data_IF_435400047570
#
_entry.id   IF_435400047570
#
_cell.length_a   1.000
_cell.length_b   1.000
_cell.length_c   1.000
_cell.angle_alpha   90.00
_cell.angle_beta   90.00
_cell.angle_gamma   90.00
#
_symmetry.space_group_name_H-M   'P 1'
#
loop_
_entity.id
_entity.type
_entity.pdbx_description
1 polymer ?
#
# COMPACT_ATOMS: atom_id res chain seq x y z
N UNK A 1 -12.34 0.63 -10.21
CA UNK A 1 -11.45 1.35 -9.48
C UNK A 1 -9.92 1.49 -10.00
N UNK A 2 -9.71 2.81 -10.13
CA UNK A 2 -8.62 2.79 -11.29
C UNK A 2 -7.07 3.82 -10.30
N UNK A 3 -5.72 3.31 -10.52
CA UNK A 3 -4.50 4.11 -9.88
C UNK A 3 -5.02 5.75 -10.18
N UNK A 4 -5.22 6.57 -8.75
CA UNK A 4 -5.24 7.94 -9.04
C UNK A 4 -4.19 8.75 -9.09
N UNK A 5 -2.61 7.81 -9.61
CA UNK A 5 -1.48 8.31 -9.74
C UNK A 5 -0.28 7.95 -10.73
N UNK A 6 -1.37 7.04 -11.72
CA UNK A 6 -0.59 5.78 -12.35
C UNK A 6 -0.09 4.95 -11.38
N UNK A 7 0.89 3.26 -12.43
CA UNK A 7 0.78 2.68 -11.70
C UNK A 7 1.79 2.68 -10.71
N UNK A 8 1.48 1.76 -9.80
CA UNK A 8 2.01 2.25 -8.37
C UNK A 8 3.72 1.45 -8.93
N UNK A 9 4.60 1.88 -7.69
CA UNK A 9 5.79 2.00 -8.08
C UNK A 9 5.78 0.33 -7.15
N UNK A 10 7.36 -0.33 -7.48
CA UNK A 10 7.79 -1.78 -7.13
C UNK A 10 8.18 -1.53 -5.90
N UNK A 11 8.07 -2.61 -4.94
CA UNK A 11 8.79 -2.54 -3.38
C UNK A 11 9.32 -3.70 -3.39
N UNK A 12 10.68 -3.60 -2.52
CA UNK A 12 11.35 -5.14 -1.98
C UNK A 12 11.24 -4.98 -0.66
N UNK A 13 10.92 -6.18 -0.06
CA UNK A 13 10.39 -6.27 1.64
C UNK A 13 11.90 -7.65 2.20
N UNK A 14 12.71 -7.05 2.66
CA UNK A 14 13.82 -8.33 2.95
C UNK A 14 12.88 -8.61 4.72
N UNK A 15 12.66 -9.98 4.94
CA UNK A 15 12.07 -10.60 5.72
C UNK A 15 12.97 -11.06 6.53
N UNK A 16 13.11 -11.02 7.76
CA UNK A 16 14.26 -11.55 9.08
C UNK A 16 14.59 -13.11 8.47
N UNK A 17 13.57 -13.86 8.14
CA UNK A 17 14.15 -15.27 7.39
C UNK A 17 15.04 -15.25 6.24
N UNK A 18 15.30 -14.22 5.35
CA UNK A 18 15.91 -14.00 4.57
C UNK A 18 14.85 -13.89 3.72
N UNK A 19 13.97 -14.19 3.26
CA UNK A 19 12.28 -14.24 2.34
C UNK A 19 12.69 -13.06 1.85
N UNK A 20 12.27 -12.25 0.63
CA UNK A 20 11.96 -11.63 0.10
C UNK A 20 10.63 -11.10 -1.05
N UNK A 21 10.06 -10.36 -0.47
CA UNK A 21 8.39 -10.22 -0.84
C UNK A 21 8.55 -8.52 -2.04
N UNK A 22 8.26 -8.88 -3.28
CA UNK A 22 8.04 -8.05 -4.44
C UNK A 22 6.07 -7.53 -4.08
N UNK A 23 6.51 -5.91 -4.28
CA UNK A 23 4.98 -5.63 -3.84
C UNK A 23 5.51 -4.61 -4.77
N UNK A 24 3.32 -4.12 -5.38
CA UNK A 24 3.69 -2.89 -6.11
C UNK A 24 2.45 -2.35 -5.21
N UNK A 25 3.00 -0.71 -5.10
CA UNK A 25 2.46 -0.05 -4.17
C UNK A 25 2.69 1.75 -4.06
N UNK A 26 2.20 2.69 -4.29
CA UNK A 26 2.23 3.85 -4.10
C UNK A 26 3.40 4.44 -3.06
N UNK A 27 3.17 3.79 -1.81
CA UNK A 27 4.01 3.79 -0.55
C UNK A 27 3.49 3.21 0.80
N UNK A 28 3.56 3.39 1.39
CA UNK A 28 3.71 2.49 3.09
C UNK A 28 4.16 3.55 3.97
N UNK A 29 3.11 3.20 5.03
CA UNK A 29 3.41 3.80 6.50
C UNK A 29 3.35 2.64 7.74
N UNK A 30 4.04 3.10 8.83
CA UNK A 30 3.79 2.26 9.81
C UNK A 30 2.73 2.53 10.89
N UNK A 31 1.38 1.30 11.12
CA UNK A 31 0.80 1.70 11.99
C UNK A 31 0.46 0.50 12.78
N UNK A 32 0.29 0.44 13.88
CA UNK A 32 0.00 -0.41 15.07
C UNK A 32 1.36 -1.58 14.94
N UNK A 33 2.27 -1.30 14.45
CA UNK A 33 3.17 -2.66 14.44
C UNK A 33 3.29 -2.86 12.97
N UNK A 34 2.62 -2.54 12.18
CA UNK A 34 2.63 -2.84 10.42
C UNK A 34 2.87 -1.87 9.60
N UNK A 35 3.89 -2.20 8.63
CA UNK A 35 3.77 -1.88 7.56
C UNK A 35 2.69 -1.61 6.90
N UNK A 36 2.42 -0.75 6.31
CA UNK A 36 0.98 -0.85 5.57
C UNK A 36 1.31 -0.37 4.22
N UNK A 37 1.59 -1.28 3.03
CA UNK A 37 1.46 -1.05 1.75
C UNK A 37 0.21 -0.32 0.80
N UNK A 38 0.03 0.73 0.39
CA UNK A 38 -0.88 1.36 -0.12
C UNK A 38 -0.79 1.73 -1.52
N UNK A 39 -2.20 1.66 -2.37
CA UNK A 39 -2.31 2.41 -3.29
C UNK A 39 -2.90 3.60 -3.39
N UNK A 40 -3.05 5.02 -3.97
CA UNK A 40 -3.91 5.71 -3.99
C UNK A 40 -4.86 5.21 -5.58
N UNK A 41 -6.24 5.40 -5.02
CA UNK A 41 -7.18 4.42 -6.42
C UNK A 41 -8.04 5.66 -6.37
N UNK A 42 -8.99 6.06 -7.02
CA UNK A 42 -9.82 6.67 -7.44
C UNK A 42 -11.47 5.51 -7.54
N UNK A 43 -12.27 5.87 -6.76
CA UNK A 43 -13.46 5.06 -6.36
C UNK A 43 -14.56 6.17 -6.50
N UNK A 44 -15.57 5.46 -6.85
CA UNK A 44 -16.81 6.14 -6.48
C UNK A 44 -17.70 5.91 -5.14
N UNK A 45 -18.86 6.92 -4.51
CA UNK A 45 -19.34 6.71 -3.18
C UNK A 45 -19.81 4.99 -3.21
N UNK A 46 -20.04 4.37 -4.06
CA UNK A 46 -20.48 2.78 -4.22
C UNK A 46 -19.36 2.08 -3.93
N UNK A 47 -18.00 2.24 -4.40
CA UNK A 47 -17.11 1.15 -4.87
C UNK A 47 -16.32 1.73 -2.98
N UNK A 48 -16.69 2.75 -2.74
CA UNK A 48 -16.12 3.19 -1.47
C UNK A 48 -16.47 2.53 0.07
N UNK A 49 -18.17 2.34 -0.19
CA UNK A 49 -18.71 1.42 0.54
C UNK A 49 -18.37 -0.23 0.57
N UNK A 50 -17.50 -0.75 -0.08
CA UNK A 50 -17.35 -1.86 -0.65
C UNK A 50 -15.66 -1.96 -0.65
N UNK A 51 -14.73 -2.03 -0.22
CA UNK A 51 -13.79 -1.34 0.17
C UNK A 51 -13.81 -1.34 1.89
N UNK A 52 -12.39 -1.97 2.41
CA UNK A 52 -12.01 -1.02 3.24
C UNK A 52 -11.14 -0.22 3.84
N UNK A 53 -11.16 1.16 3.96
CA UNK A 53 -10.62 1.93 3.79
C UNK A 53 -10.10 2.27 5.44
N UNK A 54 -8.91 1.98 5.31
CA UNK A 54 -8.38 2.94 6.41
C UNK A 54 -7.81 4.35 6.80
N UNK A 55 -7.51 5.03 5.58
CA UNK A 55 -7.46 6.24 6.08
C UNK A 55 -8.88 6.73 5.41
N UNK A 56 -8.80 8.18 5.52
CA UNK A 56 -9.79 9.29 5.12
C UNK A 56 -9.82 9.47 3.63
N UNK A 57 -10.69 9.85 3.08
CA UNK A 57 -10.38 9.74 1.73
C UNK A 57 -9.56 11.28 1.57
N UNK A 58 -8.76 11.07 0.52
CA UNK A 58 -7.90 12.74 0.33
C UNK A 58 -8.39 13.67 -0.32
N UNK A 59 -8.77 12.94 -1.29
CA UNK A 59 -10.17 14.05 -2.26
C UNK A 59 -11.84 13.06 -2.08
N UNK A 60 -13.03 13.96 -2.75
CA UNK A 60 -13.92 13.32 -3.17
C UNK A 60 -13.86 12.11 -3.53
N UNK A 61 -13.37 11.42 -4.18
CA UNK A 61 -12.99 10.13 -5.36
C UNK A 61 -12.06 9.30 -4.74
N UNK A 62 -10.55 10.12 -3.99
CA UNK A 62 -9.38 9.59 -4.59
C UNK A 62 -9.33 8.83 -2.89
N UNK A 63 -8.82 7.44 -2.91
CA UNK A 63 -9.09 6.84 -1.48
C UNK A 63 -7.57 6.14 -1.29
N UNK A 64 -7.29 5.82 -0.22
CA UNK A 64 -6.04 4.83 0.09
C UNK A 64 -6.14 3.04 0.18
N UNK A 65 -5.97 2.48 -0.21
CA UNK A 65 -6.19 0.90 -0.12
C UNK A 65 -5.08 0.16 0.25
N UNK A 66 -4.85 -0.21 1.10
CA UNK A 66 -4.25 -1.13 1.18
C UNK A 66 -4.12 -2.35 0.63
N UNK A 67 -2.66 -3.03 0.26
CA UNK A 67 -2.70 -3.98 -0.54
C UNK A 67 -1.59 -4.91 -0.06
N UNK A 68 -0.93 -4.35 0.92
CA UNK A 68 -0.20 -5.55 1.68
C UNK A 68 -0.21 -4.82 3.27
N UNK A 69 0.20 -6.05 4.17
CA UNK A 69 -0.20 -5.59 5.79
C UNK A 69 1.01 -6.27 5.96
N UNK A 70 2.38 -6.25 6.71
CA UNK A 70 3.55 -6.54 6.82
C UNK A 70 3.67 -6.40 8.69
N UNK A 71 4.43 -7.60 9.17
CA UNK A 71 4.22 -7.23 10.93
C UNK A 71 6.06 -6.29 10.46
N UNK A 72 5.89 -5.54 11.44
CA UNK A 72 7.03 -4.40 11.14
C UNK A 72 8.58 -5.70 11.81
N UNK A 73 8.34 -6.03 13.15
CA UNK A 73 9.25 -7.11 13.99
C UNK A 73 9.60 -8.33 12.23
N UNK A 74 9.20 -8.40 11.76
CA UNK A 74 9.50 -9.52 11.01
C UNK A 74 10.63 -8.79 9.68
N UNK A 75 10.54 -7.07 9.31
CA UNK A 75 10.54 -6.37 8.47
C UNK A 75 12.60 -6.32 8.64
N UNK A 76 13.03 -6.83 7.88
CA UNK A 76 14.45 -6.60 8.08
C UNK A 76 15.06 -5.19 7.16
N UNK A 77 14.40 -5.47 5.90
CA UNK A 77 14.45 -3.47 5.20
C UNK A 77 13.49 -3.66 3.80
N UNK A 78 12.99 -2.27 3.66
CA UNK A 78 12.09 -1.85 2.59
C UNK A 78 12.89 -0.93 1.95
N UNK A 79 13.23 -1.37 0.22
CA UNK A 79 13.67 -0.64 -0.37
C UNK A 79 12.68 -1.10 -1.77
N UNK A 80 12.97 0.45 -2.59
CA UNK A 80 11.81 0.52 -3.24
C UNK A 80 11.25 2.35 -3.77
N UNK A 81 10.15 1.86 -4.25
CA UNK A 81 9.01 3.11 -4.93
C UNK A 81 9.54 3.93 -6.46
N UNK A 82 10.48 2.64 -7.10
CA UNK A 82 11.12 3.47 -7.85
C UNK A 82 9.21 2.65 -9.10
N UNK A 83 10.23 2.94 -10.64
CA UNK A 83 8.87 2.04 -11.39
C UNK A 83 9.67 0.97 -11.38
N UNK A 84 8.80 -0.09 -12.07
CA UNK A 84 8.47 -1.65 -12.50
C UNK A 84 9.78 -1.34 -13.37
#
# INVERSE_FOLDING_TARGET
>A
MDFAVGPPGRWLVTLRSGAVVELAADGYTEHEGYALFSVLARATVEEREQVQVLEWALEAETVLVVVAKVPMAEVLSIEGGGPW
#
